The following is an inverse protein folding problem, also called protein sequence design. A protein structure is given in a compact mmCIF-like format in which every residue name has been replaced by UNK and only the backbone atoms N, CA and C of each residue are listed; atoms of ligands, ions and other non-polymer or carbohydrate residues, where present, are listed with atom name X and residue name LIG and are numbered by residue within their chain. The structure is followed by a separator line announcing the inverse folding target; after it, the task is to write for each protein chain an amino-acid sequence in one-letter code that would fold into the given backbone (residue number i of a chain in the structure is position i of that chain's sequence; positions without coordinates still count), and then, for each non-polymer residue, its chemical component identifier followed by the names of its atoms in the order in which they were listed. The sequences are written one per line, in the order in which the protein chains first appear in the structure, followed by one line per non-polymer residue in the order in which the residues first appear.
data_IF_862309154359
#
_entry.id   IF_862309154359
#
_cell.length_a   1.000
_cell.length_b   1.000
_cell.length_c   1.000
_cell.angle_alpha   90.00
_cell.angle_beta   90.00
_cell.angle_gamma   90.00
#
_symmetry.space_group_name_H-M   'P 1'
#
loop_
_entity.id
_entity.type
_entity.pdbx_description
1 polymer ?
#
# COMPACT_ATOMS: atom_id res chain seq x y z
N UNK A 1 3.12 -2.76 -3.70
CA UNK A 1 2.33 -1.54 -3.77
C UNK A 1 3.93 -0.69 -4.13
N UNK A 2 3.20 -0.06 -5.26
CA UNK A 2 4.67 0.67 -6.19
C UNK A 2 4.43 2.24 -6.04
N UNK A 3 5.85 2.62 -6.22
CA UNK A 3 5.25 4.38 -6.33
C UNK A 3 5.19 4.71 -7.61
N UNK A 4 4.34 5.67 -7.75
CA UNK A 4 4.17 6.31 -8.77
C UNK A 4 5.34 6.82 -9.94
N UNK A 5 6.35 7.40 -9.46
CA UNK A 5 7.49 7.11 -9.77
C UNK A 5 8.49 6.15 -10.61
N UNK A 6 7.90 5.00 -10.09
CA UNK A 6 8.16 3.58 -10.71
C UNK A 6 6.86 3.06 -11.35
N UNK A 7 6.08 3.24 -11.66
CA UNK A 7 5.29 2.93 -12.64
C UNK A 7 3.99 2.66 -12.07
N UNK A 8 3.68 2.46 -10.70
CA UNK A 8 2.93 2.45 -9.66
C UNK A 8 1.36 3.47 -9.95
N UNK A 9 0.26 2.45 -10.31
CA UNK A 9 -0.97 3.53 -10.88
C UNK A 9 -1.73 3.90 -9.46
N UNK A 10 -2.64 4.61 -9.65
CA UNK A 10 -3.93 5.60 -9.06
C UNK A 10 -5.31 4.72 -8.64
N UNK A 11 -4.59 3.22 -8.09
CA UNK A 11 -5.54 2.66 -7.81
C UNK A 11 -5.78 2.11 -6.79
N UNK A 12 -7.06 1.56 -5.86
CA UNK A 12 -7.47 1.49 -4.82
C UNK A 12 -6.10 0.71 -4.05
N UNK A 13 -6.10 -0.61 -5.00
CA UNK A 13 -5.01 -1.80 -4.07
C UNK A 13 -3.85 -1.31 -4.70
N UNK A 14 -3.68 0.12 -4.94
CA UNK A 14 -2.00 1.22 -4.95
C UNK A 14 -2.00 1.88 -3.70
N UNK A 15 -2.79 2.03 -2.60
CA UNK A 15 -2.88 3.40 -1.84
C UNK A 15 -2.90 2.96 -0.27
N UNK A 16 -2.61 3.02 0.38
CA UNK A 16 -2.18 3.08 2.54
C UNK A 16 -2.08 4.15 2.79
N UNK A 17 -2.94 4.09 3.87
CA UNK A 17 -2.85 5.42 5.09
C UNK A 17 -1.30 4.92 5.59
N UNK A 18 -0.31 6.17 6.06
CA UNK A 18 0.88 6.25 6.30
C UNK A 18 1.16 7.21 7.20
N UNK A 19 1.95 7.17 8.15
CA UNK A 19 1.99 8.24 8.91
C UNK A 19 3.30 9.48 7.75
N UNK A 20 3.50 10.47 8.31
CA UNK A 20 4.85 11.67 7.46
C UNK A 20 5.76 10.80 7.38
N UNK A 21 6.58 10.55 8.31
CA UNK A 21 7.57 9.70 8.14
C UNK A 21 7.70 8.60 7.55
N UNK A 22 6.73 7.85 7.74
CA UNK A 22 6.80 6.10 7.23
C UNK A 22 6.73 6.87 5.90
N UNK A 23 6.11 7.53 5.12
CA UNK A 23 5.93 7.63 3.34
C UNK A 23 6.97 8.62 3.34
N UNK A 24 7.71 9.86 3.82
CA UNK A 24 9.25 10.20 3.64
C UNK A 24 10.49 8.95 3.02
N UNK A 25 10.28 8.21 4.16
CA UNK A 25 11.39 6.95 4.83
C UNK A 25 11.03 6.19 3.53
N UNK A 26 10.00 5.51 2.80
CA UNK A 26 9.64 4.82 1.88
C UNK A 26 10.45 5.73 0.59
N UNK A 27 9.87 6.49 0.36
CA UNK A 27 9.98 7.77 -1.13
C UNK A 27 9.48 6.24 -1.94
N UNK A 28 10.52 6.16 -2.88
CA UNK A 28 10.25 5.45 -4.14
C UNK A 28 10.48 4.26 -4.19
N UNK A 29 10.52 3.29 -2.96
CA UNK A 29 11.40 1.81 -2.36
C UNK A 29 10.11 1.62 -3.06
N UNK A 30 9.78 0.30 -3.12
CA UNK A 30 8.86 -0.36 -3.24
C UNK A 30 8.88 -1.11 -1.87
N UNK A 31 7.67 -1.73 -1.55
CA UNK A 31 6.92 -1.49 0.34
C UNK A 31 6.95 -2.93 0.72
N UNK A 32 7.45 -3.81 0.02
CA UNK A 32 8.45 -5.56 0.68
C UNK A 32 9.41 -5.06 0.68
N UNK A 33 10.15 -4.26 -0.25
CA UNK A 33 11.73 -4.33 0.03
C UNK A 33 11.44 -3.09 1.15
N UNK A 34 11.00 -2.22 1.26
CA UNK A 34 10.94 -1.10 2.60
C UNK A 34 10.44 -1.67 3.70
N UNK A 35 9.36 -2.67 4.22
CA UNK A 35 9.04 -3.13 5.20
C UNK A 35 10.20 -3.92 5.65
N UNK A 36 10.77 -4.68 4.92
CA UNK A 36 12.01 -5.76 4.74
C UNK A 36 12.98 -4.93 5.89
N UNK A 37 14.05 -3.61 4.68
CA UNK A 37 14.62 -2.98 5.52
C UNK A 37 14.73 -2.34 6.48
N UNK A 38 13.08 -1.64 7.35
CA UNK A 38 12.36 -1.47 8.41
C UNK A 38 12.50 -2.04 9.52
N UNK A 39 12.77 -3.35 9.40
CA UNK A 39 12.10 -4.42 10.43
C UNK A 39 10.70 -4.79 11.05
N UNK A 40 10.14 -4.18 9.76
CA UNK A 40 8.24 -4.02 9.88
C UNK A 40 7.66 -5.10 9.73
N UNK A 41 6.46 -5.81 10.19
CA UNK A 41 6.29 -7.19 9.64
C UNK A 41 5.22 -7.10 8.36
N UNK A 42 5.70 -7.62 7.92
CA UNK A 42 5.73 -7.31 6.20
C UNK A 42 4.48 -8.36 6.03
N UNK A 43 4.12 -9.71 6.66
CA UNK A 43 3.00 -10.30 6.40
C UNK A 43 1.46 -9.75 7.15
N UNK A 44 2.23 -9.15 8.23
CA UNK A 44 0.56 -8.27 8.70
C UNK A 44 0.26 -7.15 8.00
N UNK A 45 1.53 -6.14 7.53
CA UNK A 45 1.43 -5.29 6.37
C UNK A 45 -0.09 -5.79 4.87
N UNK A 46 0.40 -6.79 4.74
CA UNK A 46 0.23 -7.54 3.43
C UNK A 46 -1.47 -8.41 3.39
N UNK A 47 -1.75 -8.56 4.04
CA UNK A 47 -2.79 -9.15 4.89
C UNK A 47 -4.07 -8.03 5.26
N UNK A 48 -3.93 -7.40 6.10
CA UNK A 48 -4.64 -5.97 6.26
C UNK A 48 -4.69 -5.48 5.01
N UNK A 49 -3.81 -5.22 4.12
CA UNK A 49 -4.14 -4.35 2.90
C UNK A 49 -5.09 -4.96 2.40
N UNK A 50 -4.87 -6.40 1.81
CA UNK A 50 -5.70 -6.94 0.78
C UNK A 50 -7.07 -7.24 1.35
N UNK A 51 -7.24 -7.88 2.94
CA UNK A 51 -8.63 -7.30 3.28
C UNK A 51 -9.23 -6.28 3.15
N UNK A 52 -8.68 -5.10 3.73
CA UNK A 52 -9.32 -3.52 3.17
C UNK A 52 -9.81 -3.69 1.75
N UNK A 53 -8.54 -4.12 1.07
CA UNK A 53 -8.87 -3.98 -0.56
C UNK A 53 -9.89 -4.79 -1.07
N UNK A 54 -10.59 -5.84 -0.76
CA UNK A 54 -11.51 -6.23 -1.00
C UNK A 54 -13.04 -5.47 -0.33
N UNK A 55 -12.47 -5.05 1.01
CA UNK A 55 -13.94 -4.34 1.28
C UNK A 55 -14.09 -3.26 0.45
N UNK A 56 -12.89 -2.02 0.46
CA UNK A 56 -12.91 -1.44 -0.38
C UNK A 56 -13.77 -1.36 -2.10
N UNK A 57 -12.69 -2.44 -2.33
CA UNK A 57 -13.54 -2.62 -3.75
C UNK A 57 -15.12 -3.35 -3.81
N UNK A 58 -15.65 -4.12 -2.95
CA UNK A 58 -17.20 -4.23 -2.79
C UNK A 58 -17.76 -2.56 -2.46
N UNK A 59 -17.40 -2.09 -1.47
CA UNK A 59 -18.01 -0.71 -1.48
C UNK A 59 -18.00 0.54 -2.56
N UNK A 60 -16.99 -0.11 -3.34
CA UNK A 60 -17.02 0.90 -4.62
C UNK A 60 -16.87 0.27 -6.05
N UNK A 61 -17.66 -0.88 -6.20
CA UNK A 61 -18.37 -1.03 -6.96
C UNK A 61 -19.64 -1.03 -7.91
N UNK A 62 -20.07 -0.60 -6.86
CA UNK A 62 -21.76 -0.39 -6.98
C UNK A 62 -21.92 1.21 -7.35
N UNK A 63 -20.76 2.31 -7.59
CA UNK A 63 -20.79 3.40 -7.72
C UNK A 63 -20.45 3.69 -9.33
N UNK A 64 -20.11 2.32 -10.14
CA UNK A 64 -19.98 2.98 -11.69
C UNK A 64 -20.87 2.43 -12.76
#
# INVERSE_FOLDING_TARGET
MLAISRGGRYTLDNIAPACRSCNASKCNSEVTLWLRRKGYDEKAFLLRHAEIGIEMRAQFSEQS
#
